data_IF_703230898780
#
_entry.id   IF_703230898780
#
_cell.length_a   1.000
_cell.length_b   1.000
_cell.length_c   1.000
_cell.angle_alpha   90.00
_cell.angle_beta   90.00
_cell.angle_gamma   90.00
#
_symmetry.space_group_name_H-M   'P 1'
#
loop_
_entity.id
_entity.type
_entity.pdbx_description
1 polymer ?
#
# COMPACT_ATOMS: atom_id res chain seq x y z
N UNK A 1 -1.32 -16.16 -8.36
CA UNK A 1 -0.18 -16.05 -8.49
C UNK A 1 0.13 -15.27 -9.80
N UNK A 2 0.99 -13.92 -10.30
CA UNK A 2 0.99 -13.66 -11.77
C UNK A 2 1.82 -14.59 -12.21
N UNK A 3 1.08 -14.47 -13.91
CA UNK A 3 2.01 -15.12 -14.55
C UNK A 3 3.46 -14.85 -14.88
N UNK A 4 4.55 -16.15 -15.37
CA UNK A 4 5.44 -15.56 -15.34
C UNK A 4 5.84 -14.90 -15.97
N UNK A 5 4.93 -14.60 -17.69
CA UNK A 5 5.13 -13.94 -18.62
C UNK A 5 4.73 -12.42 -17.79
N UNK A 6 3.73 -12.43 -17.23
CA UNK A 6 3.71 -10.84 -16.90
C UNK A 6 4.40 -10.14 -16.25
N UNK A 7 5.47 -10.66 -15.51
CA UNK A 7 6.58 -10.18 -14.42
C UNK A 7 7.57 -9.27 -15.88
N UNK A 8 7.74 -9.96 -16.55
CA UNK A 8 8.89 -9.71 -18.04
C UNK A 8 8.21 -7.96 -18.52
N UNK A 9 6.88 -8.05 -19.04
CA UNK A 9 6.78 -6.59 -19.08
C UNK A 9 7.67 -5.48 -18.22
N UNK A 10 6.74 -5.83 -17.22
CA UNK A 10 7.36 -4.54 -16.30
C UNK A 10 8.80 -3.79 -16.80
N UNK A 11 9.49 -3.95 -17.21
CA UNK A 11 10.69 -3.95 -17.87
C UNK A 11 11.17 -4.45 -19.10
N UNK A 12 9.80 -4.81 -19.78
CA UNK A 12 10.64 -5.07 -21.56
C UNK A 12 9.80 -4.22 -22.11
N UNK A 13 8.34 -3.65 -21.42
CA UNK A 13 7.72 -2.95 -21.90
C UNK A 13 7.43 -1.65 -20.83
N UNK A 14 8.16 -1.23 -20.79
CA UNK A 14 8.69 -0.34 -19.65
C UNK A 14 7.14 0.84 -19.66
N UNK A 15 6.66 1.19 -21.05
CA UNK A 15 5.16 2.15 -21.00
C UNK A 15 4.10 1.10 -20.42
N UNK A 16 3.69 0.08 -20.40
CA UNK A 16 3.38 -0.64 -19.44
C UNK A 16 3.05 0.24 -17.93
N UNK A 17 4.46 0.16 -17.41
CA UNK A 17 4.13 0.93 -15.85
C UNK A 17 3.65 2.58 -15.99
N UNK A 18 3.31 3.13 -16.99
CA UNK A 18 2.71 4.97 -17.06
C UNK A 18 1.43 4.47 -16.89
N UNK A 19 1.27 5.43 -15.73
CA UNK A 19 -0.06 5.41 -15.53
C UNK A 19 -1.16 5.73 -16.28
N UNK A 20 -1.82 4.67 -16.47
CA UNK A 20 -3.15 4.91 -17.54
C UNK A 20 -4.06 6.03 -17.17
N UNK A 21 -4.39 6.34 -16.05
CA UNK A 21 -5.13 7.53 -15.95
C UNK A 21 -4.18 9.09 -16.19
N UNK A 22 -3.13 9.08 -16.84
CA UNK A 22 -2.42 10.05 -17.89
C UNK A 22 -2.71 10.42 -18.94
N UNK A 23 -3.38 9.30 -19.41
CA UNK A 23 -4.45 9.31 -21.09
C UNK A 23 -3.14 9.92 -22.12
N UNK A 24 -1.76 9.63 -21.61
CA UNK A 24 -0.91 9.72 -22.69
C UNK A 24 -1.10 8.31 -23.86
N UNK A 25 -1.05 9.28 -25.03
CA UNK A 25 -0.71 8.61 -26.01
C UNK A 25 0.49 7.25 -26.20
N UNK A 26 -0.02 5.88 -26.71
CA UNK A 26 1.30 4.89 -26.16
C UNK A 26 2.21 5.31 -27.50
N UNK A 27 3.22 5.07 -27.21
CA UNK A 27 4.24 5.33 -28.32
C UNK A 27 4.81 7.36 -28.19
N UNK A 28 4.10 7.77 -27.59
CA UNK A 28 4.06 9.26 -27.86
C UNK A 28 5.78 9.63 -26.97
N UNK A 29 6.28 10.76 -27.56
CA UNK A 29 7.84 10.68 -27.10
C UNK A 29 7.77 10.87 -25.16
N UNK A 30 6.31 11.61 -24.79
CA UNK A 30 6.48 11.93 -23.43
C UNK A 30 5.76 10.43 -22.49
N UNK A 31 5.47 9.43 -23.19
CA UNK A 31 5.04 8.17 -22.86
C UNK A 31 6.04 7.08 -22.17
N UNK A 32 7.08 7.25 -23.44
CA UNK A 32 8.34 6.42 -23.87
C UNK A 32 9.41 6.99 -22.84
N UNK A 33 9.63 8.03 -22.86
CA UNK A 33 10.27 8.82 -21.77
C UNK A 33 9.40 8.66 -20.15
N UNK A 34 8.48 8.54 -19.25
CA UNK A 34 8.41 7.97 -18.68
C UNK A 34 8.27 6.70 -18.14
N UNK A 35 7.94 5.81 -19.07
CA UNK A 35 8.46 4.39 -19.07
C UNK A 35 9.77 4.33 -18.70
N UNK A 36 10.37 5.01 -19.45
CA UNK A 36 12.39 4.59 -19.15
C UNK A 36 12.32 5.21 -17.69
N UNK A 37 11.99 6.73 -17.42
CA UNK A 37 12.16 6.85 -15.85
C UNK A 37 12.11 6.35 -14.71
N UNK A 38 10.29 5.43 -14.81
CA UNK A 38 9.78 4.97 -13.66
C UNK A 38 10.47 3.61 -13.73
N UNK A 39 10.62 3.03 -14.72
CA UNK A 39 11.58 1.84 -14.57
C UNK A 39 13.05 2.05 -14.20
N UNK A 40 14.04 2.88 -14.74
CA UNK A 40 15.31 3.50 -14.10
C UNK A 40 14.88 3.74 -12.69
N UNK A 41 14.10 4.13 -11.73
CA UNK A 41 13.63 4.87 -11.03
C UNK A 41 13.63 3.25 -9.81
N UNK A 42 12.76 1.99 -10.38
CA UNK A 42 13.01 1.18 -9.38
C UNK A 42 13.90 -0.07 -9.53
N UNK A 43 14.36 -0.32 -10.92
CA UNK A 43 15.28 -1.38 -11.16
C UNK A 43 16.74 -0.43 -11.72
N UNK A 44 17.43 0.49 -11.65
CA UNK A 44 18.23 1.45 -12.00
C UNK A 44 18.16 1.08 -13.47
N UNK A 45 19.81 1.66 -14.15
CA UNK A 45 20.32 1.19 -15.31
C UNK A 45 21.02 -0.05 -15.68
N UNK A 46 21.23 -1.02 -14.67
CA UNK A 46 21.82 -2.14 -15.01
C UNK A 46 21.08 -3.35 -15.55
N UNK A 47 21.63 -4.53 -15.50
CA UNK A 47 20.92 -5.87 -15.84
C UNK A 47 20.01 -5.86 -14.79
N UNK A 48 18.52 -6.33 -15.85
CA UNK A 48 17.00 -6.79 -14.83
C UNK A 48 16.44 -7.82 -14.80
N UNK A 49 17.03 -8.92 -13.43
CA UNK A 49 16.47 -9.63 -13.62
C UNK A 49 15.44 -10.23 -12.49
N UNK A 50 14.72 -11.37 -12.43
CA UNK A 50 13.88 -11.53 -11.71
C UNK A 50 14.68 -11.86 -10.04
N UNK A 51 15.53 -12.58 -10.01
CA UNK A 51 15.56 -13.02 -9.35
C UNK A 51 16.60 -11.94 -7.99
N UNK A 52 16.95 -10.96 -8.59
CA UNK A 52 17.75 -10.18 -8.23
C UNK A 52 17.01 -8.46 -8.11
N UNK A 53 16.14 -8.38 -8.73
CA UNK A 53 14.75 -7.68 -8.73
C UNK A 53 13.37 -7.66 -8.04
N UNK A 54 13.37 -8.79 -6.73
CA UNK A 54 12.05 -9.24 -7.16
C UNK A 54 11.16 -8.11 -5.86
N UNK A 55 11.88 -7.29 -5.14
CA UNK A 55 11.60 -6.27 -4.49
C UNK A 55 10.97 -5.23 -5.21
N UNK A 56 11.75 -4.88 -6.61
CA UNK A 56 11.31 -3.61 -6.59
C UNK A 56 10.32 -4.02 -7.71
N UNK A 57 10.09 -5.20 -8.46
CA UNK A 57 8.99 -5.42 -8.55
C UNK A 57 7.74 -5.12 -8.18
N UNK A 58 7.83 -5.87 -6.19
CA UNK A 58 6.68 -6.05 -5.76
C UNK A 58 6.56 -4.24 -5.52
N UNK A 59 7.48 -3.16 -5.60
CA UNK A 59 7.57 -1.98 -5.08
C UNK A 59 6.67 -1.44 -6.15
N UNK A 60 7.13 -1.11 -7.41
CA UNK A 60 6.55 -0.30 -8.28
C UNK A 60 5.11 -0.91 -8.66
N UNK A 61 4.43 -2.63 -8.44
CA UNK A 61 3.20 -3.22 -8.73
C UNK A 61 2.61 -2.50 -7.79
N UNK A 62 3.04 -2.89 -6.41
CA UNK A 62 2.12 -1.82 -4.87
C UNK A 62 1.92 -1.01 -5.25
N UNK A 63 2.87 0.42 -5.82
CA UNK A 63 2.68 1.71 -6.34
C UNK A 63 1.66 2.18 -7.25
N UNK A 64 1.51 1.15 -8.36
CA UNK A 64 1.15 1.27 -9.32
C UNK A 64 -0.19 1.21 -8.96
N UNK A 65 -0.59 0.25 -8.12
CA UNK A 65 -1.90 -1.03 -8.07
C UNK A 65 -2.85 -0.17 -6.91
N UNK A 66 -2.15 0.13 -5.96
CA UNK A 66 -2.59 0.99 -4.54
C UNK A 66 -2.28 2.20 -4.21
N UNK A 67 -0.84 1.78 -3.90
CA UNK A 67 -0.54 2.92 -2.55
C UNK A 67 -0.56 4.46 -2.99
N UNK A 68 -0.39 4.58 -4.57
CA UNK A 68 -0.62 6.02 -5.27
C UNK A 68 -1.59 6.32 -4.96
N UNK A 69 -2.72 5.50 -5.45
CA UNK A 69 -4.39 5.99 -5.47
C UNK A 69 -4.77 6.41 -4.00
N UNK A 70 -4.44 5.54 -3.02
CA UNK A 70 -4.45 6.12 -1.62
C UNK A 70 -4.12 6.87 -1.46
N UNK A 71 -3.02 7.39 -1.23
CA UNK A 71 -2.15 8.77 -0.67
C UNK A 71 -3.11 9.91 -1.81
N UNK A 72 -2.87 9.89 -3.16
CA UNK A 72 -4.04 10.97 -4.25
C UNK A 72 -5.30 11.11 -3.14
N UNK A 73 -5.98 9.83 -2.83
CA UNK A 73 -7.61 9.98 -2.29
C UNK A 73 -7.24 10.47 -0.85
N UNK A 74 -6.29 10.47 -0.18
CA UNK A 74 -6.13 11.06 1.22
C UNK A 74 -5.92 12.49 1.13
N UNK A 75 -4.88 12.50 -0.11
CA UNK A 75 -4.49 14.47 -0.30
C UNK A 75 -6.19 14.76 -0.85
N UNK A 76 -6.52 14.20 -1.56
CA UNK A 76 -7.91 14.85 -2.14
C UNK A 76 -8.70 15.60 -1.24
N UNK A 77 -9.46 14.16 -0.60
CA UNK A 77 -10.16 14.60 0.83
C UNK A 77 -9.61 15.48 1.65
N UNK A 78 -8.34 15.43 2.21
CA UNK A 78 -7.85 16.75 3.15
C UNK A 78 -8.15 17.79 2.22
N UNK A 79 -8.51 18.08 1.21
CA UNK A 79 -8.35 19.73 0.45
C UNK A 79 -10.25 19.50 0.41
N UNK A 80 -10.90 18.49 0.19
CA UNK A 80 -12.00 18.19 -0.17
C UNK A 80 -13.25 18.39 0.87
N UNK A 81 -12.90 17.90 1.69
CA UNK A 81 -13.84 17.10 3.15
C UNK A 81 -13.37 18.10 4.34
N UNK A 82 -14.38 18.22 5.72
CA UNK A 82 -13.56 18.36 6.44
C UNK A 82 -13.69 17.13 7.60
N UNK A 83 -14.00 15.86 7.30
CA UNK A 83 -14.06 14.71 7.68
C UNK A 83 -12.64 13.89 8.05
N UNK A 84 -12.53 13.57 9.11
CA UNK A 84 -11.34 12.55 9.79
C UNK A 84 -10.69 12.04 8.82
N UNK A 85 -9.54 11.51 8.79
CA UNK A 85 -9.17 10.39 7.59
C UNK A 85 -8.19 9.94 8.29
N UNK A 86 -8.37 7.93 8.09
CA UNK A 86 -7.53 7.59 9.28
C UNK A 86 -6.80 6.77 8.07
N UNK A 87 -5.16 6.57 8.13
CA UNK A 87 -4.59 5.72 7.20
C UNK A 87 -4.15 4.63 7.96
N UNK A 88 -3.80 3.68 7.41
CA UNK A 88 -2.88 2.68 8.39
C UNK A 88 -2.40 1.94 7.11
N UNK A 89 -1.74 0.74 7.71
CA UNK A 89 -0.35 0.10 7.05
C UNK A 89 -0.48 -1.14 7.73
N UNK A 90 -0.92 -2.68 7.07
CA UNK A 90 -0.80 -4.29 7.53
C UNK A 90 0.95 -4.09 7.38
N UNK A 91 1.51 -4.50 8.10
CA UNK A 91 2.91 -5.23 8.39
C UNK A 91 3.28 -6.24 8.83
N UNK A 92 1.91 -6.81 9.87
CA UNK A 92 2.64 -8.30 10.59
C UNK A 92 2.26 -9.13 9.74
N UNK A 93 3.82 -10.16 9.46
CA UNK A 93 3.42 -11.39 8.67
C UNK A 93 3.44 -12.46 9.24
N UNK A 94 1.96 -13.13 9.62
CA UNK A 94 1.77 -13.93 10.16
C UNK A 94 1.03 -15.36 9.58
N UNK A 95 0.70 -16.15 10.76
CA UNK A 95 -0.24 -17.64 10.35
C UNK A 95 -1.82 -16.79 10.61
N UNK A 96 -2.48 -15.35 10.18
CA UNK A 96 -3.43 -14.64 9.83
C UNK A 96 -3.10 -14.07 8.23
N UNK A 97 -2.12 -14.04 7.77
CA UNK A 97 -2.13 -13.57 6.24
C UNK A 97 -3.02 -14.64 5.19
N UNK A 98 -4.33 -14.13 4.94
CA UNK A 98 -4.93 -14.90 4.43
C UNK A 98 -4.97 -15.57 3.13
N UNK A 99 -4.03 -14.30 2.26
CA UNK A 99 -4.18 -14.91 0.59
C UNK A 99 -2.83 -15.40 0.32
N UNK A 100 -1.78 -15.28 1.12
CA UNK A 100 -0.66 -15.63 0.93
C UNK A 100 -0.84 -17.37 1.28
N UNK A 101 -1.50 -18.19 2.25
CA UNK A 101 -2.30 -19.33 2.84
C UNK A 101 -2.62 -19.45 1.63
N UNK A 102 -3.83 -18.86 0.81
CA UNK A 102 -4.18 -19.46 -0.44
C UNK A 102 -3.44 -19.79 -1.65
N UNK A 103 -2.38 -18.73 -1.59
CA UNK A 103 -1.34 -19.15 -2.46
C UNK A 103 -0.43 -20.05 -2.32
N UNK A 104 0.01 -20.32 -0.87
CA UNK A 104 1.34 -20.67 -0.63
C UNK A 104 2.45 -20.08 -0.86
N UNK A 105 2.11 -18.89 -0.80
CA UNK A 105 3.38 -18.10 -0.64
C UNK A 105 4.27 -17.63 0.66
N UNK A 106 5.52 -18.49 0.61
CA UNK A 106 6.46 -18.21 1.96
C UNK A 106 7.26 -17.26 1.81
N UNK A 107 6.92 -16.29 0.80
CA UNK A 107 8.17 -14.72 0.85
C UNK A 107 7.70 -14.26 2.03
N UNK A 108 8.78 -13.52 2.89
CA UNK A 108 8.58 -12.35 3.78
C UNK A 108 7.69 -11.22 3.39
N UNK A 109 6.87 -11.03 4.53
CA UNK A 109 6.26 -9.44 4.22
C UNK A 109 4.59 -9.86 4.28
N UNK A 110 3.93 -8.93 3.83
CA UNK A 110 2.37 -9.05 3.49
C UNK A 110 2.23 -8.67 2.44
N UNK A 111 1.00 -9.57 1.73
CA UNK A 111 0.45 -8.94 0.35
C UNK A 111 -1.21 -8.61 0.45
N UNK A 112 -1.66 -8.29 -0.65
CA UNK A 112 -3.26 -7.99 -0.84
C UNK A 112 -3.90 -9.12 -0.35
N UNK A 113 -4.97 -8.26 0.45
CA UNK A 113 -5.92 -9.08 1.15
C UNK A 113 -5.91 -10.11 2.41
N UNK A 114 -4.41 -10.23 2.93
CA UNK A 114 -3.88 -10.59 4.13
C UNK A 114 -4.61 -10.20 5.05
N UNK A 115 -4.98 -9.05 4.98
CA UNK A 115 -5.89 -8.57 6.58
C UNK A 115 -7.44 -9.26 6.48
N UNK A 116 -7.48 -9.83 5.52
CA UNK A 116 -9.29 -10.43 5.40
C UNK A 116 -9.10 -11.58 7.01
N UNK A 117 -7.62 -12.15 7.16
CA UNK A 117 -7.62 -13.70 7.99
C UNK A 117 -7.90 -12.84 9.48
N UNK A 118 -7.75 -11.46 9.81
CA UNK A 118 -7.43 -10.87 10.90
C UNK A 118 -8.77 -10.09 11.37
N UNK A 119 -9.79 -10.26 10.32
CA UNK A 119 -11.11 -9.61 10.53
C UNK A 119 -12.12 -10.66 10.63
N UNK A 120 -12.16 -11.54 10.15
CA UNK A 120 -12.96 -12.51 9.59
C UNK A 120 -12.51 -14.41 9.56
N UNK A 121 -13.41 -15.02 10.12
CA UNK A 121 -13.01 -16.27 9.99
C UNK A 121 -12.66 -16.54 8.99
N UNK A 122 -11.88 -17.17 8.65
CA UNK A 122 -12.07 -18.05 7.13
C UNK A 122 -11.83 -19.28 6.92
N UNK A 123 -12.01 -20.13 5.69
CA UNK A 123 -11.75 -21.72 5.52
C UNK A 123 -9.93 -21.95 5.58
N UNK A 124 -9.40 -21.32 5.58
CA UNK A 124 -7.89 -21.03 5.53
C UNK A 124 -6.69 -20.33 6.71
N UNK A 125 -7.15 -20.14 7.64
CA UNK A 125 -6.50 -19.16 8.83
C UNK A 125 -7.28 -19.95 10.14
N UNK A 126 -6.29 -20.95 10.39
CA UNK A 126 -7.21 -21.47 12.00
C UNK A 126 -7.50 -20.54 13.01
N UNK A 127 -8.14 -20.71 14.11
CA UNK A 127 -8.14 -19.56 15.24
C UNK A 127 -7.18 -19.99 16.63
N UNK A 128 -6.38 -18.24 16.37
CA UNK A 128 -4.66 -17.99 16.84
C UNK A 128 -5.11 -18.92 17.70
N UNK A 129 -3.71 -18.93 18.58
CA UNK A 129 -3.64 -19.30 20.20
C UNK A 129 -3.84 -17.94 20.76
N UNK A 130 -4.65 -18.40 22.07
CA UNK A 130 -5.06 -17.20 23.30
C UNK A 130 -3.74 -16.48 24.07
N UNK A 131 -3.65 -15.41 23.38
CA UNK A 131 -2.53 -15.11 23.53
C UNK A 131 -1.09 -14.80 22.42
N UNK A 132 -1.11 -15.39 21.67
CA UNK A 132 -0.22 -15.72 20.20
C UNK A 132 -0.48 -13.84 19.58
N UNK A 133 0.72 -13.83 19.54
CA UNK A 133 0.75 -12.37 18.62
C UNK A 133 -0.58 -11.90 17.31
N UNK A 134 -1.14 -13.34 16.59
CA UNK A 134 -2.17 -13.68 15.98
C UNK A 134 -3.46 -12.86 16.68
N UNK A 135 -3.47 -13.59 17.45
CA UNK A 135 -4.60 -13.43 18.86
C UNK A 135 -4.80 -12.32 18.93
N UNK A 136 -3.71 -11.34 19.90
CA UNK A 136 -3.37 -9.84 20.04
C UNK A 136 -3.84 -9.16 18.56
N UNK A 137 -3.19 -9.06 16.91
CA UNK A 137 -3.66 -8.46 16.03
C UNK A 137 -4.94 -8.44 15.78
N UNK A 138 -5.30 -9.93 15.76
CA UNK A 138 -6.98 -10.03 15.38
C UNK A 138 -7.99 -9.15 16.39
N UNK A 139 -7.64 -9.16 17.78
CA UNK A 139 -8.57 -8.63 18.31
C UNK A 139 -8.12 -6.75 18.10
N UNK A 140 -7.20 -6.90 18.35
CA UNK A 140 -6.52 -5.06 18.10
C UNK A 140 -7.41 -4.83 16.62
N UNK A 141 -7.20 -5.35 15.80
CA UNK A 141 -7.96 -4.65 14.40
C UNK A 141 -9.54 -5.25 14.32
N UNK A 142 -10.06 -5.69 15.22
CA UNK A 142 -11.39 -5.72 15.39
C UNK A 142 -12.23 -5.10 16.28
N UNK A 143 -11.43 -4.32 17.28
CA UNK A 143 -11.45 -3.06 17.88
C UNK A 143 -11.44 -2.20 17.36
N UNK A 144 -10.35 -2.19 16.53
CA UNK A 144 -10.09 -0.48 16.04
C UNK A 144 -11.26 -0.14 14.66
N UNK A 145 -11.78 -1.16 14.10
CA UNK A 145 -12.60 -1.26 12.81
C UNK A 145 -13.88 -0.95 13.59
N UNK A 146 -14.77 -1.75 14.34
CA UNK A 146 -15.74 -1.61 15.33
C UNK A 146 -15.87 -0.18 16.16
N UNK A 147 -14.51 0.23 16.45
CA UNK A 147 -14.49 1.73 17.00
C UNK A 147 -14.66 2.49 16.55
N UNK A 148 -14.02 2.38 14.96
CA UNK A 148 -14.12 3.55 13.77
C UNK A 148 -15.58 3.35 13.51
N UNK A 149 -16.49 2.17 13.23
CA UNK A 149 -17.61 2.09 13.18
C UNK A 149 -19.04 2.64 13.81
N UNK A 150 -18.49 2.98 15.08
CA UNK A 150 -19.17 3.00 16.14
C UNK A 150 -19.25 4.71 16.83
N UNK A 151 -17.86 5.13 15.98
CA UNK A 151 -17.73 6.33 16.97
C UNK A 151 -16.92 7.12 16.15
N UNK A 152 -16.68 7.19 14.42
CA UNK A 152 -15.67 7.73 13.34
C UNK A 152 -14.60 8.11 13.69
N UNK A 153 -14.16 7.55 15.01
CA UNK A 153 -12.49 7.30 15.70
C UNK A 153 -12.29 6.36 15.86
N UNK A 154 -10.83 5.34 15.48
CA UNK A 154 -10.73 4.29 15.72
C UNK A 154 -10.02 4.21 17.42
N UNK A 155 -9.86 5.45 18.06
CA UNK A 155 -9.08 4.97 19.40
C UNK A 155 -9.91 6.38 19.87
N UNK A 156 -11.11 6.06 20.52
CA UNK A 156 -11.86 7.47 20.69
C UNK A 156 -11.92 7.94 22.51
N UNK A 157 -10.91 6.87 22.51
CA UNK A 157 -10.46 6.57 24.44
C UNK A 157 -9.04 5.43 24.32
N UNK A 158 -8.81 5.35 25.60
CA UNK A 158 -7.72 4.95 25.68
C UNK A 158 -8.23 3.31 26.29
N UNK A 159 -7.90 2.96 25.28
CA UNK A 159 -8.24 1.07 25.44
C UNK A 159 -7.00 0.87 25.74
N UNK A 160 -7.29 -0.10 26.35
CA UNK A 160 -5.54 -1.19 27.30
C UNK A 160 -5.67 -2.26 26.24
N UNK A 161 -5.78 -2.47 25.52
CA UNK A 161 -5.53 -3.91 24.06
C UNK A 161 -4.84 -2.70 23.18
N UNK A 162 -5.55 -1.82 22.64
CA UNK A 162 -4.27 -0.91 21.54
C UNK A 162 -3.27 -0.03 22.23
N UNK A 163 -3.31 0.27 23.53
CA UNK A 163 -2.45 1.52 24.23
C UNK A 163 -1.90 2.32 23.23
N UNK A 164 -2.67 2.86 22.23
CA UNK A 164 -2.30 3.80 21.08
C UNK A 164 -3.60 4.90 21.16
N UNK A 165 -2.85 5.98 20.80
CA UNK A 165 -4.36 7.00 20.02
C UNK A 165 -3.25 7.25 19.22
N UNK A 166 -4.45 7.21 17.95
CA UNK A 166 -4.26 7.02 16.43
C UNK A 166 -5.27 8.16 16.11
N UNK A 167 -4.27 9.34 15.26
CA UNK A 167 -4.49 10.50 14.90
C UNK A 167 -4.82 10.24 13.60
N UNK A 168 -5.95 11.47 13.16
CA UNK A 168 -6.20 11.47 11.96
C UNK A 168 -5.12 12.28 11.34
N UNK A 169 -5.25 11.84 10.17
CA UNK A 169 -4.17 12.71 9.03
C UNK A 169 -4.57 14.50 9.22
N UNK A 170 -3.47 14.82 9.69
CA UNK A 170 -3.72 16.56 9.89
C UNK A 170 -3.38 17.40 9.11
N UNK A 171 -2.52 16.87 8.08
CA UNK A 171 -1.86 17.69 6.91
C UNK A 171 -1.34 16.67 6.01
N UNK A 172 -0.65 17.68 5.02
CA UNK A 172 -0.88 17.21 3.55
C UNK A 172 1.08 16.56 3.29
N UNK A 173 1.83 17.20 4.14
CA UNK A 173 3.35 17.21 4.16
C UNK A 173 3.57 16.16 5.50
N UNK A 174 3.52 15.37 5.97
CA UNK A 174 3.37 14.76 7.32
C UNK A 174 1.40 13.85 7.50
N UNK A 175 1.82 12.84 6.47
CA UNK A 175 0.80 12.04 6.27
C UNK A 175 0.98 10.83 7.28
N UNK A 176 0.33 10.88 8.73
CA UNK A 176 0.24 9.97 9.73
C UNK A 176 -0.16 8.99 9.18
N UNK A 177 0.12 7.63 9.85
CA UNK A 177 -0.64 6.56 8.94
C UNK A 177 -0.08 5.05 10.83
N UNK A 178 -1.60 4.45 11.21
CA UNK A 178 -1.10 3.43 11.71
C UNK A 178 -0.40 2.64 11.65
N UNK A 179 0.69 2.09 11.61
CA UNK A 179 1.82 0.56 11.63
C UNK A 179 0.85 -0.41 12.26
N UNK A 180 0.36 -1.51 11.76
CA UNK A 180 -0.36 -2.66 12.48
C UNK A 180 0.68 -3.86 12.10
N UNK A 181 1.69 -3.81 12.96
CA UNK A 181 2.68 -4.77 13.02
C UNK A 181 2.23 -5.72 14.54
N UNK A 182 3.27 -6.12 15.04
CA UNK A 182 3.13 -6.77 16.52
C UNK A 182 3.05 -5.77 17.69
N UNK A 183 3.48 -4.79 17.03
CA UNK A 183 3.33 -3.68 17.98
C UNK A 183 2.31 -2.29 17.25
N UNK A 184 1.86 -1.72 17.71
CA UNK A 184 0.74 -0.69 16.95
C UNK A 184 1.97 0.75 17.06
N UNK A 185 2.27 1.33 15.82
CA UNK A 185 3.27 2.48 16.00
C UNK A 185 2.26 3.35 14.71
N UNK A 186 2.39 4.79 15.51
CA UNK A 186 2.25 5.85 14.60
C UNK A 186 3.32 6.04 14.00
N UNK A 187 3.02 6.42 12.31
CA UNK A 187 4.44 6.61 11.25
C UNK A 187 3.61 7.62 10.07
N UNK A 188 5.06 8.22 9.90
CA UNK A 188 4.28 9.18 9.06
C UNK A 188 4.72 9.23 7.34
N UNK A 189 4.49 9.88 6.36
CA UNK A 189 5.13 9.32 5.41
C UNK A 189 5.43 8.16 4.62
N UNK A 190 4.14 7.30 4.25
CA UNK A 190 4.43 6.23 3.41
C UNK A 190 5.37 6.28 2.35
N UNK A 191 6.17 5.40 2.37
CA UNK A 191 7.26 5.12 1.19
C UNK A 191 7.46 7.08 0.46
N UNK A 192 8.60 7.79 1.35
CA UNK A 192 8.18 9.49 0.68
C UNK A 192 9.18 9.46 -0.71
N UNK A 193 10.06 9.08 -0.74
CA UNK A 193 10.79 8.87 -1.84
C UNK A 193 9.85 8.60 -3.02
N UNK A 194 9.31 7.51 -2.94
CA UNK A 194 8.25 6.93 -3.98
C UNK A 194 7.24 7.68 -4.90
N UNK A 195 6.50 8.04 -3.20
CA UNK A 195 5.40 8.94 -3.36
C UNK A 195 5.53 10.42 -3.36
N UNK A 196 6.91 10.81 -3.23
CA UNK A 196 7.62 11.94 -4.29
C UNK A 196 7.55 12.10 -5.55
N UNK A 197 8.34 10.92 -6.34
CA UNK A 197 8.69 10.37 -7.23
C UNK A 197 7.89 10.16 -8.25
N UNK A 198 6.12 9.77 -7.84
CA UNK A 198 5.04 9.77 -8.31
C UNK A 198 4.16 10.77 -8.54
N UNK A 199 4.13 11.95 -7.11
CA UNK A 199 3.49 13.03 -7.42
C UNK A 199 4.83 13.99 -8.84
N UNK A 200 5.41 14.02 -9.25
CA UNK A 200 6.51 14.64 -10.53
C UNK A 200 5.95 13.59 -11.42
N UNK A 201 5.33 12.50 -11.58
CA UNK A 201 5.50 11.63 -13.00
C UNK A 201 3.99 12.16 -13.43
N UNK A 202 3.12 12.73 -12.56
CA UNK A 202 2.09 13.20 -12.25
C UNK A 202 1.99 14.30 -12.77
N UNK A 203 2.42 15.29 -12.26
CA UNK A 203 2.36 16.78 -12.51
C UNK A 203 2.84 17.09 -13.64
N UNK A 204 3.73 16.51 -14.26
CA UNK A 204 4.69 16.26 -15.80
C UNK A 204 3.31 15.99 -16.67
N UNK A 205 2.92 14.64 -16.36
CA UNK A 205 1.81 13.92 -17.45
C UNK A 205 0.68 14.36 -17.46
N UNK A 206 0.07 15.51 -16.23
CA UNK A 206 -1.30 16.44 -16.01
C UNK A 206 -1.43 17.35 -17.19
N UNK A 207 -0.11 17.88 -16.67
CA UNK A 207 0.55 19.53 -17.38
C UNK A 207 0.15 19.43 -19.01
N UNK A 208 0.28 18.31 -19.93
CA UNK A 208 0.40 18.14 -20.91
C UNK A 208 -1.15 17.22 -21.88
N UNK A 209 -1.53 16.13 -20.95
CA UNK A 209 -3.46 15.88 -21.59
C UNK A 209 -4.25 17.10 -21.12
N UNK A 210 -3.89 18.35 -20.60
CA UNK A 210 -4.96 19.54 -20.71
C UNK A 210 -4.30 20.38 -22.05
N UNK A 211 -3.20 20.02 -22.80
CA UNK A 211 -2.78 20.70 -24.15
C UNK A 211 -3.83 19.87 -25.23
#
# INVERSE_FOLDING_TARGET
MVEPHLNYIYWTEKEYNVPGLLHLEKGSALSRRLGDEIVSFYFGNGPISRDTHLRQFYDITTDNSFLRGIFSSVQHHLRTSNCPIYMYRLSLDSDLCFYKRMLGIELPGVCHADEIGYLFSTLLTSAPEAGSVEDVAQRRMCRLWANFAKYSNPTPVLDPLLEITWPPVADHQNVAFLDICQELKVEFDPEPERMKFWERIYSEGLLVSKL
#
